data_IF_625626958797
#
_entry.id   IF_625626958797
#
_cell.length_a   1.000
_cell.length_b   1.000
_cell.length_c   1.000
_cell.angle_alpha   90.00
_cell.angle_beta   90.00
_cell.angle_gamma   90.00
#
_symmetry.space_group_name_H-M   'P 1'
#
loop_
_entity.id
_entity.type
_entity.pdbx_description
1 polymer ?
#
# COMPACT_ATOMS: atom_id res chain seq x y z
N UNK A 1 28.55 102.56 -91.27
CA UNK A 1 28.01 103.84 -90.34
C UNK A 1 28.82 103.56 -89.70
N UNK A 2 30.11 105.04 -89.52
CA UNK A 2 29.94 106.07 -89.32
C UNK A 2 29.88 106.62 -87.49
N UNK A 3 30.74 107.48 -86.83
CA UNK A 3 31.92 108.34 -87.51
C UNK A 3 32.88 108.63 -86.65
N UNK A 4 33.93 108.98 -87.09
CA UNK A 4 35.05 109.60 -87.03
C UNK A 4 35.77 110.58 -85.26
N UNK A 5 37.01 110.33 -85.12
CA UNK A 5 38.00 110.93 -84.98
C UNK A 5 38.17 112.14 -83.94
N UNK A 6 38.89 112.92 -83.58
CA UNK A 6 40.42 112.91 -83.85
C UNK A 6 41.22 113.28 -82.72
N UNK A 7 42.35 113.32 -82.32
CA UNK A 7 43.79 114.13 -82.31
C UNK A 7 43.86 114.46 -80.33
N UNK A 8 44.59 114.87 -79.90
CA UNK A 8 46.84 114.79 -80.89
C UNK A 8 47.49 115.23 -79.39
N UNK A 9 48.63 114.11 -79.36
CA UNK A 9 49.87 114.96 -78.95
C UNK A 9 50.17 115.51 -77.79
N UNK A 10 51.09 115.41 -76.70
CA UNK A 10 52.68 115.97 -76.83
C UNK A 10 53.64 114.95 -75.34
N UNK A 11 54.44 114.96 -75.04
CA UNK A 11 55.95 114.95 -74.70
C UNK A 11 55.66 114.23 -73.06
N UNK A 12 56.77 113.50 -72.40
CA UNK A 12 57.90 113.60 -73.13
C UNK A 12 58.82 112.01 -71.73
N UNK A 13 60.04 111.74 -72.31
CA UNK A 13 60.53 110.43 -71.95
C UNK A 13 61.33 110.26 -71.09
N UNK A 14 61.54 109.27 -70.08
CA UNK A 14 62.44 108.90 -69.09
C UNK A 14 62.74 107.71 -69.26
N UNK A 15 63.94 107.67 -68.88
CA UNK A 15 65.11 106.22 -69.13
C UNK A 15 64.78 105.78 -67.45
N UNK A 16 66.10 104.51 -67.37
CA UNK A 16 65.80 103.46 -66.72
C UNK A 16 66.89 104.11 -65.53
N UNK A 17 66.43 104.05 -64.42
CA UNK A 17 67.56 103.46 -63.19
C UNK A 17 67.96 102.62 -62.83
N UNK A 18 69.30 101.95 -63.25
CA UNK A 18 70.41 101.40 -62.91
C UNK A 18 69.70 100.28 -61.27
N UNK A 19 69.87 99.09 -60.86
CA UNK A 19 70.31 97.65 -60.45
C UNK A 19 70.86 98.52 -58.93
N UNK A 20 70.05 99.00 -57.87
CA UNK A 20 70.98 99.19 -57.00
C UNK A 20 71.16 97.52 -56.10
N UNK A 21 72.20 97.18 -56.73
CA UNK A 21 72.39 96.22 -55.25
C UNK A 21 71.91 96.01 -53.70
N UNK A 22 71.11 95.53 -53.61
CA UNK A 22 70.13 95.35 -52.32
C UNK A 22 70.69 95.25 -50.83
N UNK A 23 71.07 96.10 -50.11
CA UNK A 23 71.88 96.11 -48.56
C UNK A 23 71.41 94.66 -48.20
N UNK A 24 72.81 93.94 -47.41
CA UNK A 24 72.60 92.41 -46.90
C UNK A 24 71.46 92.21 -45.86
N UNK A 25 70.92 93.53 -45.39
CA UNK A 25 69.82 93.13 -44.59
C UNK A 25 68.32 93.52 -45.49
N UNK A 26 68.51 94.04 -46.27
CA UNK A 26 67.01 93.98 -47.01
C UNK A 26 67.17 92.99 -48.33
N UNK A 27 67.79 92.26 -48.51
CA UNK A 27 67.77 90.85 -49.27
C UNK A 27 67.23 89.47 -47.95
N UNK A 28 68.30 89.52 -47.36
CA UNK A 28 67.72 88.66 -46.05
C UNK A 28 66.22 88.66 -45.66
N UNK A 29 65.61 90.12 -45.39
CA UNK A 29 64.00 90.38 -45.12
C UNK A 29 63.49 89.86 -46.35
N UNK A 30 63.79 89.64 -47.40
CA UNK A 30 63.00 89.46 -48.34
C UNK A 30 63.06 87.84 -48.91
N UNK A 31 64.24 87.10 -48.41
CA UNK A 31 64.20 85.70 -48.32
C UNK A 31 63.65 85.44 -47.22
N UNK A 32 63.27 85.97 -46.12
CA UNK A 32 62.26 85.51 -45.04
C UNK A 32 60.92 86.01 -45.13
N UNK A 33 60.67 86.96 -45.88
CA UNK A 33 59.39 87.40 -46.83
C UNK A 33 58.97 86.28 -47.67
N UNK A 34 59.82 85.61 -48.69
CA UNK A 34 59.83 84.64 -49.59
C UNK A 34 59.25 83.31 -48.62
N UNK A 35 59.92 83.22 -48.03
CA UNK A 35 59.89 81.91 -47.07
C UNK A 35 58.52 81.60 -46.18
N UNK A 36 58.34 82.74 -45.89
CA UNK A 36 56.94 82.97 -45.23
C UNK A 36 55.47 82.92 -46.42
N UNK A 37 55.56 83.27 -47.48
CA UNK A 37 54.44 83.34 -48.68
C UNK A 37 55.21 81.97 -49.11
N UNK A 38 55.86 81.57 -49.51
CA UNK A 38 55.71 79.86 -49.51
C UNK A 38 55.13 78.72 -48.50
N UNK A 39 55.55 79.45 -47.40
CA UNK A 39 54.55 78.52 -46.26
C UNK A 39 53.33 78.77 -46.31
N UNK A 40 53.04 79.86 -46.69
CA UNK A 40 51.64 80.39 -47.12
C UNK A 40 50.92 79.87 -47.78
N UNK A 41 51.54 79.70 -49.15
CA UNK A 41 50.93 79.42 -50.47
C UNK A 41 50.71 77.52 -50.31
N UNK A 42 51.90 76.48 -48.99
CA UNK A 42 51.62 75.67 -48.74
C UNK A 42 50.39 75.16 -47.76
N UNK A 43 50.23 76.00 -46.77
CA UNK A 43 48.98 76.36 -46.06
C UNK A 43 47.48 76.40 -47.13
N UNK A 44 47.71 77.59 -47.79
CA UNK A 44 46.35 77.13 -48.27
C UNK A 44 46.47 76.23 -49.15
N UNK A 45 46.80 75.71 -49.96
CA UNK A 45 46.82 74.27 -51.14
C UNK A 45 46.33 73.54 -49.67
N UNK A 46 46.90 73.74 -48.42
CA UNK A 46 46.08 71.89 -47.80
C UNK A 46 45.19 72.35 -47.35
N UNK A 47 44.34 73.78 -47.09
CA UNK A 47 43.70 74.17 -46.56
C UNK A 47 42.52 74.02 -47.87
N UNK A 48 42.39 74.18 -49.00
CA UNK A 48 41.57 74.02 -50.01
C UNK A 48 41.52 72.39 -50.19
N UNK A 49 42.76 71.33 -50.19
CA UNK A 49 42.41 70.18 -49.94
C UNK A 49 41.71 69.53 -48.98
N UNK A 50 41.43 69.69 -47.68
CA UNK A 50 40.69 69.32 -46.41
C UNK A 50 39.22 70.37 -46.92
N UNK A 51 39.20 71.68 -47.41
CA UNK A 51 37.65 71.92 -47.69
C UNK A 51 36.78 71.03 -48.83
N UNK A 52 37.66 70.74 -49.98
CA UNK A 52 37.18 69.59 -50.74
C UNK A 52 37.08 68.07 -50.13
N UNK A 53 37.98 67.60 -49.17
CA UNK A 53 37.81 66.56 -48.35
C UNK A 53 36.55 66.77 -47.67
N UNK A 54 36.09 67.90 -46.83
CA UNK A 54 35.13 67.72 -45.75
C UNK A 54 33.74 67.91 -46.85
N UNK A 55 33.90 68.83 -47.75
CA UNK A 55 32.64 68.37 -49.05
C UNK A 55 32.58 67.32 -49.24
N UNK A 56 33.36 66.73 -49.53
CA UNK A 56 33.19 65.28 -50.07
C UNK A 56 32.29 63.89 -49.10
N UNK A 57 32.38 64.15 -47.50
CA UNK A 57 31.72 63.64 -46.42
C UNK A 57 30.75 64.03 -46.04
N UNK A 58 30.14 65.79 -46.26
CA UNK A 58 29.50 66.26 -45.64
C UNK A 58 28.21 65.69 -46.74
N UNK A 59 28.72 64.99 -48.35
CA UNK A 59 27.59 64.78 -49.09
C UNK A 59 27.84 63.07 -48.71
N UNK A 60 28.78 62.72 -48.32
CA UNK A 60 28.54 60.79 -48.18
C UNK A 60 27.64 60.50 -47.27
N UNK A 61 27.21 61.85 -45.77
CA UNK A 61 26.86 61.64 -44.52
C UNK A 61 25.24 62.44 -45.42
N UNK A 62 25.22 63.11 -45.90
CA UNK A 62 23.58 63.52 -47.04
C UNK A 62 23.31 62.23 -46.97
N UNK A 63 23.70 61.67 -48.28
CA UNK A 63 23.08 60.41 -48.62
C UNK A 63 22.86 59.51 -47.72
N UNK A 64 23.98 59.09 -46.88
CA UNK A 64 23.43 58.08 -45.94
C UNK A 64 22.36 58.39 -45.24
N UNK A 65 22.22 59.65 -44.09
CA UNK A 65 20.67 60.12 -43.90
C UNK A 65 19.52 59.81 -44.92
N UNK A 66 19.57 59.77 -45.90
CA UNK A 66 18.41 59.64 -47.15
C UNK A 66 18.42 58.37 -47.19
N UNK A 67 19.16 57.74 -47.37
CA UNK A 67 19.22 56.30 -47.48
C UNK A 67 18.66 55.55 -46.21
N UNK A 68 19.23 55.85 -44.92
CA UNK A 68 18.59 55.40 -43.68
C UNK A 68 17.22 55.53 -43.07
N UNK A 69 16.70 56.76 -43.79
CA UNK A 69 15.35 57.52 -43.63
C UNK A 69 14.50 56.92 -45.05
N UNK A 70 15.30 56.69 -46.14
CA UNK A 70 14.24 55.35 -46.35
C UNK A 70 13.98 53.91 -46.06
N UNK A 71 15.07 53.66 -45.40
CA UNK A 71 14.83 52.07 -44.69
C UNK A 71 13.89 51.83 -43.57
N UNK A 72 14.07 53.51 -43.31
CA UNK A 72 13.21 53.30 -41.56
C UNK A 72 11.88 52.92 -42.10
N UNK A 73 11.91 53.94 -42.95
CA UNK A 73 10.00 54.36 -43.89
C UNK A 73 9.49 53.07 -44.46
N UNK A 74 10.55 52.26 -45.31
CA UNK A 74 9.62 51.49 -45.68
C UNK A 74 9.49 50.32 -45.03
N UNK A 75 10.01 49.97 -43.66
CA UNK A 75 10.18 48.72 -42.34
C UNK A 75 9.09 49.37 -41.78
N UNK A 76 8.60 51.11 -41.55
CA UNK A 76 7.12 51.32 -41.04
C UNK A 76 6.30 50.73 -41.88
N UNK A 77 6.44 50.85 -43.15
CA UNK A 77 5.45 50.77 -43.97
C UNK A 77 5.30 49.20 -44.16
N UNK A 78 6.05 48.27 -44.04
CA UNK A 78 6.21 46.74 -44.00
C UNK A 78 5.36 46.09 -42.98
N UNK A 79 5.85 46.93 -42.21
CA UNK A 79 5.03 46.84 -40.52
C UNK A 79 3.45 47.09 -40.56
N UNK A 80 2.87 48.27 -41.02
CA UNK A 80 1.51 48.53 -41.39
C UNK A 80 0.79 47.63 -42.15
N UNK A 81 1.49 47.38 -43.30
CA UNK A 81 0.72 46.25 -44.25
C UNK A 81 0.58 45.04 -44.04
N UNK A 82 1.65 44.26 -42.78
CA UNK A 82 1.27 43.10 -41.88
C UNK A 82 0.52 43.38 -41.01
N UNK A 83 0.35 44.32 -40.27
CA UNK A 83 -0.60 44.56 -39.00
C UNK A 83 -1.59 44.51 -39.70
N UNK A 84 -2.20 44.99 -40.62
CA UNK A 84 -2.80 45.16 -40.93
C UNK A 84 -3.83 43.99 -42.06
N UNK A 85 -3.25 42.96 -42.79
CA UNK A 85 -3.89 41.55 -43.02
C UNK A 85 -3.57 40.52 -41.79
N UNK A 86 -3.25 40.63 -40.44
CA UNK A 86 -2.90 39.29 -39.72
C UNK A 86 -3.43 40.45 -37.80
N UNK A 87 -4.47 41.13 -38.02
CA UNK A 87 -4.64 41.29 -36.33
C UNK A 87 -5.97 40.57 -36.51
N UNK A 88 -6.38 39.24 -36.05
CA UNK A 88 -7.54 38.62 -35.39
C UNK A 88 -8.16 39.92 -34.47
N UNK A 89 -9.38 40.01 -35.21
CA UNK A 89 -10.22 41.04 -33.97
C UNK A 89 -10.75 40.32 -32.68
N UNK A 90 -9.83 40.04 -32.10
CA UNK A 90 -10.52 39.24 -30.92
C UNK A 90 -12.06 40.08 -30.32
N UNK A 91 -13.12 39.23 -30.58
CA UNK A 91 -14.43 40.04 -30.20
C UNK A 91 -14.41 40.03 -28.95
N UNK A 92 -15.45 41.04 -28.59
CA UNK A 92 -15.43 40.75 -27.03
C UNK A 92 -16.50 39.45 -26.27
N UNK A 93 -17.48 39.12 -27.52
CA UNK A 93 -18.06 37.90 -27.10
C UNK A 93 -17.22 36.41 -27.40
N UNK A 94 -16.01 36.51 -28.11
CA UNK A 94 -15.23 35.46 -27.71
C UNK A 94 -14.48 35.34 -26.50
N UNK A 95 -13.90 36.96 -25.84
CA UNK A 95 -13.45 36.52 -24.86
C UNK A 95 -14.68 36.23 -23.62
N UNK A 96 -15.42 36.49 -23.84
CA UNK A 96 -16.71 36.56 -22.74
C UNK A 96 -16.86 34.32 -22.88
N UNK A 97 -17.27 33.86 -23.67
CA UNK A 97 -17.47 32.81 -24.39
C UNK A 97 -16.07 31.96 -23.58
N UNK A 98 -14.59 32.42 -24.14
CA UNK A 98 -13.58 32.04 -23.38
C UNK A 98 -13.13 32.10 -21.97
N UNK A 99 -13.50 33.34 -21.56
CA UNK A 99 -13.76 33.33 -19.76
C UNK A 99 -14.77 32.25 -19.06
N UNK A 100 -15.99 32.17 -19.72
CA UNK A 100 -16.66 31.66 -18.87
C UNK A 100 -16.53 29.71 -19.49
N UNK A 101 -15.86 28.98 -20.40
CA UNK A 101 -15.22 27.87 -20.36
C UNK A 101 -14.36 27.65 -19.71
N UNK A 102 -13.48 28.72 -19.28
CA UNK A 102 -12.25 28.54 -18.37
C UNK A 102 -12.86 28.31 -17.20
N UNK A 103 -13.93 29.43 -16.96
CA UNK A 103 -14.71 29.21 -15.32
C UNK A 103 -15.06 28.13 -15.10
N UNK A 104 -15.79 27.50 -16.26
CA UNK A 104 -16.38 25.76 -16.10
C UNK A 104 -15.40 24.83 -16.06
N UNK A 105 -14.57 25.11 -16.47
CA UNK A 105 -13.34 24.32 -16.54
C UNK A 105 -12.80 24.15 -15.56
N UNK A 106 -12.52 25.41 -14.83
CA UNK A 106 -12.01 25.58 -12.87
C UNK A 106 -12.72 24.86 -12.05
N UNK A 107 -14.03 24.99 -12.13
CA UNK A 107 -14.94 24.51 -11.07
C UNK A 107 -15.08 22.88 -11.22
N UNK A 108 -15.38 22.51 -12.76
CA UNK A 108 -15.00 20.98 -13.19
C UNK A 108 -13.88 20.48 -12.19
N UNK A 109 -12.77 20.80 -12.68
CA UNK A 109 -11.05 20.42 -12.45
C UNK A 109 -11.41 20.66 -10.56
N UNK A 110 -12.10 21.87 -10.22
CA UNK A 110 -12.51 21.85 -8.18
C UNK A 110 -12.95 20.52 -7.87
N UNK A 111 -14.53 20.17 -8.58
CA UNK A 111 -15.41 19.05 -8.47
C UNK A 111 -14.42 17.92 -8.34
N UNK A 112 -13.67 17.47 -9.37
CA UNK A 112 -13.19 16.19 -9.40
C UNK A 112 -12.28 16.29 -8.19
N UNK A 113 -11.48 17.23 -7.81
CA UNK A 113 -10.38 17.11 -7.11
C UNK A 113 -10.78 17.14 -5.33
N UNK A 114 -12.17 17.15 -5.40
CA UNK A 114 -13.33 17.03 -3.85
C UNK A 114 -13.35 15.41 -4.53
N UNK A 115 -14.17 14.87 -5.45
CA UNK A 115 -14.61 14.04 -5.28
C UNK A 115 -13.48 12.74 -4.88
N UNK A 116 -12.43 12.92 -5.62
CA UNK A 116 -10.71 12.08 -5.73
C UNK A 116 -10.61 12.13 -4.21
N UNK A 117 -10.21 13.28 -3.17
CA UNK A 117 -9.91 13.62 -1.75
C UNK A 117 -11.17 12.61 -0.98
N UNK A 118 -12.26 12.66 -1.42
CA UNK A 118 -13.31 12.04 -0.29
C UNK A 118 -13.10 10.38 -0.97
N UNK A 119 -12.69 10.23 -2.37
CA UNK A 119 -12.64 8.58 -2.45
C UNK A 119 -11.29 8.17 -1.52
N UNK A 120 -9.88 8.85 -1.54
CA UNK A 120 -8.89 8.70 -0.74
C UNK A 120 -9.09 8.36 0.55
N UNK A 121 -10.27 9.73 1.01
CA UNK A 121 -10.58 9.53 2.84
C UNK A 121 -11.16 7.79 3.55
N UNK A 122 -12.20 7.58 1.89
CA UNK A 122 -12.61 6.46 1.90
C UNK A 122 -11.81 5.21 2.05
N UNK A 123 -11.12 5.13 1.34
CA UNK A 123 -10.51 4.01 1.10
C UNK A 123 -9.41 3.92 2.34
N UNK A 124 -8.83 4.95 2.91
CA UNK A 124 -7.94 5.23 3.64
C UNK A 124 -8.30 4.65 5.02
N UNK A 125 -10.07 4.68 5.24
CA UNK A 125 -10.83 4.19 6.33
C UNK A 125 -10.96 2.98 6.14
N UNK A 126 -11.45 2.65 5.15
CA UNK A 126 -11.45 0.89 4.86
C UNK A 126 -10.02 0.52 4.92
N UNK A 127 -8.98 0.66 4.20
CA UNK A 127 -7.82 0.47 4.62
C UNK A 127 -7.32 -0.06 6.30
N UNK A 128 -7.47 1.06 6.89
CA UNK A 128 -7.11 1.08 8.70
C UNK A 128 -7.82 0.01 9.49
N UNK A 129 -9.39 -0.24 8.80
CA UNK A 129 -10.58 -1.10 9.62
C UNK A 129 -9.92 -2.58 9.18
N UNK A 130 -9.11 -2.77 7.44
CA UNK A 130 -8.78 -3.74 7.38
C UNK A 130 -7.32 -4.66 7.87
N UNK A 131 -6.38 -3.30 8.35
CA UNK A 131 -5.09 -3.11 9.50
C UNK A 131 -5.42 -4.14 10.56
N UNK A 132 -6.93 -3.28 11.39
CA UNK A 132 -6.83 -3.43 12.47
C UNK A 132 -7.55 -5.23 12.59
N UNK A 133 -8.26 -5.43 11.89
CA UNK A 133 -8.54 -6.87 11.48
C UNK A 133 -7.54 -7.44 11.51
N UNK A 134 -6.40 -7.19 11.09
CA UNK A 134 -5.30 -8.55 10.16
C UNK A 134 -4.89 -8.43 11.75
N UNK A 135 -3.94 -7.11 12.23
CA UNK A 135 -3.46 -7.21 13.44
C UNK A 135 -4.44 -8.33 14.64
N UNK A 136 -5.66 -8.21 14.94
CA UNK A 136 -6.23 -9.06 15.69
C UNK A 136 -6.22 -10.50 14.98
N UNK A 137 -6.15 -10.83 14.03
CA UNK A 137 -5.85 -12.25 13.68
C UNK A 137 -4.71 -12.58 13.91
N UNK A 138 -3.76 -11.46 13.92
CA UNK A 138 -2.46 -12.34 14.20
C UNK A 138 -1.89 -11.81 15.88
N UNK A 139 -2.78 -11.61 16.34
CA UNK A 139 -2.49 -11.49 17.73
C UNK A 139 -2.89 -12.72 18.31
N UNK A 140 -4.31 -13.18 17.57
CA UNK A 140 -4.80 -14.73 17.59
C UNK A 140 -4.44 -15.61 17.32
N UNK A 141 -3.49 -15.58 16.63
CA UNK A 141 -2.46 -17.01 15.15
C UNK A 141 -1.34 -16.67 17.01
N UNK A 142 -1.09 -15.91 17.24
CA UNK A 142 0.29 -15.85 17.77
C UNK A 142 -0.22 -16.05 19.55
N UNK A 143 -1.20 -15.87 20.15
CA UNK A 143 -1.32 -16.05 21.86
C UNK A 143 -2.61 -17.27 21.73
N UNK A 144 -3.74 -15.97 21.50
CA UNK A 144 -4.88 -16.62 21.63
C UNK A 144 -5.08 -18.15 21.13
N UNK A 145 -4.74 -18.57 20.02
CA UNK A 145 -5.08 -20.21 19.36
C UNK A 145 -4.13 -21.07 20.63
N UNK A 146 -2.77 -20.60 21.30
CA UNK A 146 -2.49 -21.29 21.85
C UNK A 146 -3.07 -21.61 23.33
N UNK A 147 -3.67 -20.60 23.40
CA UNK A 147 -4.51 -20.24 24.59
C UNK A 147 -6.02 -21.39 24.72
N UNK A 148 -6.52 -21.40 23.60
CA UNK A 148 -7.61 -22.15 23.14
C UNK A 148 -7.30 -23.34 23.29
N UNK A 149 -6.49 -23.95 22.32
CA UNK A 149 -5.53 -25.00 22.14
C UNK A 149 -5.59 -26.07 23.52
N UNK A 150 -4.96 -25.21 24.31
CA UNK A 150 -4.79 -25.58 25.82
C UNK A 150 -6.24 -25.87 26.65
N UNK A 151 -6.57 -25.05 26.64
CA UNK A 151 -8.28 -25.01 27.04
C UNK A 151 -9.53 -25.94 26.51
N UNK A 152 -9.26 -26.24 25.23
CA UNK A 152 -9.80 -27.29 24.50
C UNK A 152 -9.34 -28.77 25.12
N UNK A 153 -7.96 -28.63 25.24
CA UNK A 153 -7.17 -29.98 25.46
C UNK A 153 -7.72 -30.29 27.01
N UNK A 154 -7.60 -29.62 27.92
CA UNK A 154 -7.85 -29.39 29.41
C UNK A 154 -9.77 -30.28 29.10
N UNK A 155 -10.31 -29.46 28.88
CA UNK A 155 -11.81 -29.64 28.97
C UNK A 155 -12.08 -31.14 27.89
N UNK A 156 -11.26 -31.44 27.13
CA UNK A 156 -11.10 -32.68 26.32
C UNK A 156 -10.86 -34.13 27.69
N UNK A 157 -9.62 -33.44 28.09
CA UNK A 157 -8.98 -34.41 29.32
C UNK A 157 -10.55 -34.79 30.92
N UNK A 158 -11.45 -33.43 30.88
CA UNK A 158 -11.82 -33.49 31.79
C UNK A 158 -13.56 -34.48 31.26
N UNK A 159 -13.86 -33.87 29.82
CA UNK A 159 -14.93 -35.16 29.29
C UNK A 159 -14.49 -36.16 29.45
N UNK A 160 -13.08 -36.85 29.00
CA UNK A 160 -12.83 -38.61 29.31
C UNK A 160 -12.60 -38.83 30.93
N UNK A 161 -12.19 -37.57 31.41
CA UNK A 161 -12.54 -38.18 33.01
C UNK A 161 -13.91 -38.59 33.76
N UNK A 162 -15.01 -37.62 33.41
CA UNK A 162 -16.29 -37.74 33.55
C UNK A 162 -16.96 -39.04 33.04
N UNK A 163 -16.70 -39.28 31.65
CA UNK A 163 -16.84 -40.72 31.08
C UNK A 163 -16.24 -41.86 31.55
N UNK A 164 -14.77 -41.81 32.20
CA UNK A 164 -14.51 -43.44 32.81
C UNK A 164 -15.35 -43.01 34.31
N UNK A 165 -15.50 -42.30 34.40
CA UNK A 165 -15.78 -42.10 36.26
C UNK A 165 -17.41 -42.95 35.72
N UNK A 166 -18.64 -42.37 34.55
CA UNK A 166 -19.30 -42.63 34.68
C UNK A 166 -19.68 -44.39 34.21
N UNK A 167 -18.83 -44.66 33.69
CA UNK A 167 -18.39 -45.81 33.13
C UNK A 167 -18.28 -46.71 34.26
N UNK A 168 -16.83 -46.58 34.96
CA UNK A 168 -16.94 -47.04 36.61
C UNK A 168 -18.07 -47.34 37.41
N UNK A 169 -18.84 -46.36 37.54
CA UNK A 169 -20.02 -46.41 38.19
C UNK A 169 -21.07 -47.28 37.78
N UNK A 170 -21.62 -47.18 36.37
CA UNK A 170 -22.24 -48.12 36.20
C UNK A 170 -21.70 -49.63 36.03
N UNK A 171 -20.81 -49.88 36.40
CA UNK A 171 -20.28 -51.52 36.24
C UNK A 171 -20.66 -51.33 37.92
N UNK A 172 -20.31 -50.38 38.94
CA UNK A 172 -20.52 -50.91 40.15
C UNK A 172 -21.79 -51.22 40.82
N UNK A 173 -23.03 -50.56 39.86
CA UNK A 173 -24.09 -50.36 40.02
C UNK A 173 -25.08 -52.23 39.29
N UNK A 174 -24.30 -51.90 38.61
CA UNK A 174 -24.74 -53.79 37.70
C UNK A 174 -24.30 -54.67 38.73
N UNK A 175 -23.32 -54.73 38.86
CA UNK A 175 -22.59 -55.80 40.16
C UNK A 175 -23.37 -55.82 41.31
N UNK A 176 -23.62 -55.19 41.93
CA UNK A 176 -24.20 -54.72 43.42
C UNK A 176 -25.91 -54.82 42.90
N UNK A 177 -26.42 -54.55 41.90
CA UNK A 177 -27.39 -54.94 41.62
C UNK A 177 -27.83 -56.50 41.13
N UNK A 178 -26.20 -57.46 40.70
CA UNK A 178 -26.90 -58.74 40.30
C UNK A 178 -26.49 -59.49 41.92
N UNK A 179 -25.90 -59.12 42.94
CA UNK A 179 -25.31 -59.50 44.05
C UNK A 179 -26.78 -59.44 45.12
N UNK A 180 -27.82 -57.95 44.50
CA UNK A 180 -28.64 -58.17 45.53
C UNK A 180 -30.18 -58.58 45.02
N UNK A 181 -29.91 -59.06 43.56
CA UNK A 181 -30.55 -60.10 42.89
C UNK A 181 -30.50 -61.55 43.40
N UNK A 182 -29.10 -61.91 43.38
CA UNK A 182 -29.20 -63.05 43.81
C UNK A 182 -28.91 -63.22 45.73
N UNK A 183 -28.98 -62.37 46.41
CA UNK A 183 -29.06 -62.72 47.84
C UNK A 183 -30.67 -62.71 48.17
N UNK A 184 -31.72 -61.87 47.37
CA UNK A 184 -33.26 -61.68 47.17
C UNK A 184 -33.48 -63.16 47.26
N UNK A 185 -33.17 -63.77 45.82
CA UNK A 185 -33.25 -64.83 45.65
C UNK A 185 -33.11 -65.95 46.06
N UNK A 186 -31.80 -66.14 47.14
CA UNK A 186 -31.81 -66.56 48.41
C UNK A 186 -32.48 -66.81 49.12
N UNK A 187 -32.65 -65.93 49.75
CA UNK A 187 -33.13 -65.14 51.11
C UNK A 187 -35.15 -65.68 50.70
N UNK A 188 -35.31 -65.71 49.49
CA UNK A 188 -36.78 -65.71 49.35
C UNK A 188 -37.08 -67.49 49.44
N UNK A 189 -36.04 -67.84 48.71
CA UNK A 189 -35.85 -69.32 48.88
C UNK A 189 -36.01 -69.92 50.17
N UNK A 190 -35.26 -69.82 50.86
CA UNK A 190 -35.13 -69.60 51.96
C UNK A 190 -36.62 -69.99 53.33
N UNK A 191 -37.05 -68.90 53.19
CA UNK A 191 -38.73 -68.59 53.43
C UNK A 191 -39.49 -69.20 52.58
N UNK A 192 -39.24 -69.63 51.31
CA UNK A 192 -40.25 -70.31 51.04
C UNK A 192 -40.58 -71.88 51.00
N UNK A 193 -39.22 -72.38 51.40
CA UNK A 193 -38.81 -73.62 52.24
C UNK A 193 -39.23 -73.85 53.81
N UNK A 194 -39.11 -72.64 54.29
CA UNK A 194 -39.70 -72.21 55.84
C UNK A 194 -41.17 -72.78 55.81
N UNK A 195 -41.72 -71.56 54.88
CA UNK A 195 -43.54 -71.50 55.25
C UNK A 195 -43.75 -72.97 54.49
N UNK A 196 -43.29 -73.43 53.54
CA UNK A 196 -43.62 -75.58 53.10
C UNK A 196 -43.81 -76.46 54.59
N UNK A 197 -42.34 -76.35 55.21
CA UNK A 197 -42.57 -77.04 56.62
C UNK A 197 -43.39 -76.43 57.37
N UNK A 198 -43.42 -75.36 57.82
CA UNK A 198 -44.95 -74.65 58.43
C UNK A 198 -46.04 -75.16 57.80
N UNK A 199 -46.71 -75.16 56.81
CA UNK A 199 -47.65 -75.78 56.12
C UNK A 199 -47.72 -77.33 56.66
N UNK A 200 -46.82 -78.39 56.02
CA UNK A 200 -46.87 -79.28 56.48
C UNK A 200 -46.88 -79.54 57.76
N UNK A 201 -46.32 -79.13 58.32
CA UNK A 201 -46.51 -79.44 60.12
C UNK A 201 -47.54 -78.92 60.48
N UNK A 202 -48.42 -77.62 59.89
CA UNK A 202 -49.67 -77.26 60.30
C UNK A 202 -51.18 -78.56 59.60
N UNK A 203 -50.44 -79.07 58.52
CA UNK A 203 -51.80 -79.80 57.89
C UNK A 203 -51.40 -81.37 58.56
N UNK A 204 -50.29 -82.14 59.23
CA UNK A 204 -50.34 -82.96 60.04
C UNK A 204 -50.79 -82.47 61.13
N UNK A 205 -51.14 -81.99 62.11
CA UNK A 205 -51.80 -81.44 63.08
C UNK A 205 -53.31 -82.16 62.91
N UNK A 206 -53.83 -81.75 61.60
CA UNK A 206 -55.38 -82.54 61.39
C UNK A 206 -55.77 -83.37 60.74
N UNK A 207 -54.34 -84.32 60.67
CA UNK A 207 -54.37 -85.97 60.15
C UNK A 207 -54.76 -86.71 61.18
N UNK A 208 -56.28 -87.76 60.97
CA UNK A 208 -56.37 -88.48 62.30
C UNK A 208 -54.86 -89.44 62.28
N UNK A 209 -55.25 -89.57 63.65
CA UNK A 209 -54.59 -90.69 64.84
C UNK A 209 -53.69 -92.17 63.85
N UNK A 210 -54.79 -92.67 62.95
CA UNK A 210 -54.74 -93.89 61.75
C UNK A 210 -53.13 -93.61 61.17
N UNK A 211 -53.30 -92.49 60.30
CA UNK A 211 -52.23 -92.27 59.27
C UNK A 211 -51.46 -91.41 59.77
N UNK A 212 -51.03 -91.16 61.05
CA UNK A 212 -49.89 -90.66 61.93
C UNK A 212 -49.09 -91.82 61.76
N UNK A 213 -49.49 -92.98 61.96
CA UNK A 213 -48.50 -94.21 61.98
C UNK A 213 -48.01 -94.75 60.50
N UNK A 214 -48.89 -94.81 59.28
CA UNK A 214 -48.15 -94.81 58.16
C UNK A 214 -47.25 -93.55 57.39
N UNK A 215 -47.16 -92.28 58.03
CA UNK A 215 -46.50 -91.29 58.00
C UNK A 215 -45.19 -91.44 58.41
N UNK A 216 -45.62 -92.15 59.75
CA UNK A 216 -43.80 -91.94 60.64
C UNK A 216 -43.20 -93.66 59.66
N UNK A 217 -43.63 -94.28 59.67
CA UNK A 217 -42.86 -95.67 59.04
C UNK A 217 -42.51 -95.64 58.06
N UNK A 218 -43.10 -94.47 57.00
CA UNK A 218 -42.97 -93.75 55.39
C UNK A 218 -41.54 -92.90 55.50
N UNK A 219 -41.74 -92.13 56.84
CA UNK A 219 -40.83 -91.44 57.05
C UNK A 219 -38.89 -92.25 57.60
N UNK A 220 -39.48 -93.58 58.43
CA UNK A 220 -38.37 -93.88 58.73
C UNK A 220 -38.01 -94.60 57.27
N UNK A 221 -38.97 -95.73 56.50
CA UNK A 221 -38.22 -96.36 55.29
C UNK A 221 -37.60 -95.79 54.40
N UNK A 222 -37.79 -93.87 54.16
CA UNK A 222 -36.77 -93.21 53.73
C UNK A 222 -35.51 -92.47 54.39
N UNK A 223 -35.09 -92.87 55.49
CA UNK A 223 -33.94 -92.68 55.99
C UNK A 223 -33.08 -93.61 56.05
N UNK A 224 -34.02 -95.20 56.19
CA UNK A 224 -33.37 -96.60 56.42
C UNK A 224 -31.98 -96.17 54.86
N UNK A 225 -32.66 -96.29 53.16
CA UNK A 225 -31.88 -96.28 52.49
C UNK A 225 -30.91 -95.39 52.22
N UNK A 226 -31.05 -93.99 52.50
CA UNK A 226 -29.92 -93.00 52.54
C UNK A 226 -28.83 -93.18 53.38
N UNK A 227 -29.02 -93.56 54.72
CA UNK A 227 -27.37 -94.47 55.36
C UNK A 227 -26.90 -95.69 54.89
N UNK A 228 -28.08 -96.57 53.94
CA UNK A 228 -27.07 -97.77 53.94
C UNK A 228 -26.45 -97.25 52.58
N UNK A 229 -27.15 -96.31 51.85
CA UNK A 229 -25.69 -95.83 50.25
C UNK A 229 -25.24 -95.32 50.83
N UNK A 230 -24.96 -94.22 52.51
CA UNK A 230 -23.76 -93.87 52.77
C UNK A 230 -23.21 -94.58 52.87
N UNK A 231 -23.05 -95.20 53.47
CA UNK A 231 -22.52 -96.25 54.57
C UNK A 231 -21.61 -96.75 53.07
N UNK A 232 -22.26 -97.71 52.10
CA UNK A 232 -21.94 -98.19 50.83
C UNK A 232 -21.08 -96.95 49.95
N UNK A 233 -21.53 -95.80 49.83
CA UNK A 233 -20.23 -94.99 49.39
C UNK A 233 -18.95 -94.80 49.81
N UNK A 234 -19.44 -94.35 51.24
CA UNK A 234 -17.87 -94.49 52.11
C UNK A 234 -16.72 -95.83 52.22
N UNK A 235 -18.06 -96.76 51.93
CA UNK A 235 -17.19 -98.37 51.76
C UNK A 235 -16.64 -98.02 50.62
N UNK A 236 -17.25 -97.55 49.81
CA UNK A 236 -16.30 -97.88 47.76
C UNK A 236 -15.28 -96.94 47.95
N UNK A 237 -15.56 -95.68 48.58
CA UNK A 237 -14.28 -94.92 48.58
C UNK A 237 -13.13 -95.19 49.43
N UNK A 238 -13.22 -96.23 50.41
CA UNK A 238 -11.98 -96.99 51.28
C UNK A 238 -12.11 -97.68 50.58
N UNK A 239 -12.32 -98.87 50.03
CA UNK A 239 -11.95 -99.73 49.06
C UNK A 239 -11.06 -98.98 47.57
N UNK A 240 -11.53 -98.20 47.13
CA UNK A 240 -10.54 -97.67 46.24
C UNK A 240 -9.54 -97.26 46.74
N UNK A 241 -9.45 -96.47 47.75
CA UNK A 241 -7.99 -95.80 48.33
C UNK A 241 -7.43 -97.07 48.71
N UNK A 242 -7.77 -98.14 49.37
CA UNK A 242 -7.07 -99.51 49.32
C UNK A 242 -6.83 -100.28 48.36
N UNK A 243 -7.34 -100.26 47.19
CA UNK A 243 -6.77 -101.13 46.31
C UNK A 243 -6.53 -100.44 45.16
N UNK A 244 -6.46 -99.10 44.96
CA UNK A 244 -5.99 -97.99 44.07
C UNK A 244 -4.90 -97.05 44.92
N UNK A 245 -3.51 -97.67 44.51
CA UNK A 245 -2.69 -96.64 45.39
C UNK A 245 -2.31 -96.07 44.17
N UNK A 246 -2.24 -94.63 44.14
CA UNK A 246 -1.68 -93.76 42.69
C UNK A 246 0.18 -94.62 42.68
N UNK A 247 0.63 -95.10 42.18
CA UNK A 247 2.19 -95.19 41.71
C UNK A 247 2.30 -93.70 41.37
N UNK A 248 3.21 -93.16 42.04
CA UNK A 248 3.97 -91.73 41.82
C UNK A 248 5.04 -92.13 40.67
N UNK A 249 5.04 -91.86 39.22
CA UNK A 249 6.55 -91.34 38.50
C UNK A 249 7.31 -90.53 38.70
N UNK A 250 8.38 -90.55 39.08
CA UNK A 250 9.32 -89.38 39.00
C UNK A 250 8.85 -88.44 37.70
#
# INVERSE_FOLDING_TARGET
>A
MDSSAKGSKKDAPDGPPKDSKLPVSEALLDYHREIKENAVERFMFQIKKLREKNQKYQERNRRLKEEQNWHIKNLIKELKEKNLDEAPVVTREEVEEAMKEKWEFERQQEASLKEMRIQINEAEKLFLEKLSEKEYWEEYKNVGSAQHAQLIVSLQNDIDTVKENAEKMSEQYKVTLEDEKKRISRETMIQLKQRKEWATQHAVRFIDKSNYREIWENDWLKKEPQEKLGVETVLRMQWWRQYHHPTDPC
#
